data_IF_003711796458
#
_entry.id   IF_003711796458
#
_cell.length_a   1.000
_cell.length_b   1.000
_cell.length_c   1.000
_cell.angle_alpha   90.00
_cell.angle_beta   90.00
_cell.angle_gamma   90.00
#
_symmetry.space_group_name_H-M   'P 1'
#
loop_
_entity.id
_entity.type
_entity.pdbx_description
1 polymer ?
#
# COMPACT_ATOMS: atom_id res chain seq x y z
N UNK A 1 -3.60 13.54 13.14
CA UNK A 1 -2.89 14.11 12.11
C UNK A 1 -3.58 13.23 10.72
N UNK A 2 -4.04 14.51 10.28
CA UNK A 2 -4.20 14.16 9.15
C UNK A 2 -3.40 14.07 7.87
N UNK A 3 -3.07 12.98 7.14
CA UNK A 3 -2.29 12.92 5.99
C UNK A 3 -2.59 13.20 4.61
N UNK A 4 -2.49 14.57 4.56
CA UNK A 4 -3.62 14.72 3.14
C UNK A 4 -1.80 14.39 1.72
N UNK A 5 -2.18 13.36 0.96
CA UNK A 5 -3.24 12.88 0.70
C UNK A 5 -3.47 11.81 1.58
N UNK A 6 -4.67 11.38 1.64
CA UNK A 6 -5.42 9.85 2.15
C UNK A 6 -4.98 8.81 0.95
N UNK A 7 -3.97 8.14 1.20
CA UNK A 7 -4.15 6.48 0.40
C UNK A 7 -4.29 5.84 0.86
N UNK A 8 -5.54 4.92 0.18
CA UNK A 8 -5.87 3.59 0.01
C UNK A 8 -5.10 2.34 -0.31
N UNK A 9 -4.27 1.36 0.28
CA UNK A 9 -3.41 0.39 0.14
C UNK A 9 -3.87 -1.27 0.05
N UNK A 10 -4.12 -1.32 -0.82
CA UNK A 10 -5.40 -2.61 -1.34
C UNK A 10 -4.34 -3.93 -2.02
N UNK A 11 -3.98 -5.03 -1.28
CA UNK A 11 -3.41 -5.94 -1.96
C UNK A 11 -4.30 -7.09 -2.77
N UNK A 12 -3.82 -7.28 -4.09
CA UNK A 12 -4.74 -8.11 -4.85
C UNK A 12 -4.26 -9.42 -4.83
N UNK A 13 -5.22 -9.94 -5.24
CA UNK A 13 -5.12 -11.53 -5.42
C UNK A 13 -3.80 -12.10 -5.67
N UNK A 14 -3.24 -11.23 -6.94
CA UNK A 14 -2.07 -11.57 -7.47
C UNK A 14 -0.84 -11.62 -6.74
N UNK A 15 -0.79 -10.79 -5.56
CA UNK A 15 -0.22 -10.11 -4.48
C UNK A 15 0.59 -8.97 -4.73
N UNK A 16 -0.20 -8.26 -6.08
CA UNK A 16 0.01 -6.74 -6.37
C UNK A 16 -0.90 -6.03 -5.80
N UNK A 17 0.31 -4.70 -5.39
CA UNK A 17 -0.31 -3.61 -4.32
C UNK A 17 -1.13 -2.57 -5.35
N UNK A 18 -1.87 -2.20 -5.05
CA UNK A 18 -2.53 -0.84 -5.80
C UNK A 18 -2.69 0.40 -4.46
N UNK A 19 -2.52 1.22 -5.26
CA UNK A 19 -2.37 2.56 -4.01
C UNK A 19 -3.67 3.17 -4.74
N UNK A 20 -4.52 3.50 -4.07
CA UNK A 20 -5.49 4.71 -5.31
C UNK A 20 -5.81 6.04 -3.79
N UNK A 21 -5.64 7.03 -4.57
CA UNK A 21 -5.60 8.33 -3.75
C UNK A 21 -6.94 8.49 -3.15
N UNK A 22 -7.55 9.39 -2.48
CA UNK A 22 -9.11 9.84 -2.16
C UNK A 22 -8.34 10.99 -1.25
N UNK A 23 -9.50 11.38 -1.14
CA UNK A 23 -9.93 13.09 -0.45
C UNK A 23 -10.27 12.83 0.81
N UNK A 24 -11.03 13.40 1.21
CA UNK A 24 -11.38 13.60 2.78
C UNK A 24 -12.56 13.09 3.19
N UNK A 25 -13.38 13.15 1.46
CA UNK A 25 -14.90 12.19 1.64
C UNK A 25 -14.55 10.71 0.72
N UNK A 26 -13.47 10.13 1.00
CA UNK A 26 -12.97 8.41 0.61
C UNK A 26 -13.26 8.98 -1.23
N UNK A 27 -13.26 9.70 -2.09
CA UNK A 27 -13.47 9.74 -3.82
C UNK A 27 -11.97 10.06 -3.68
N UNK A 28 -11.59 8.58 -4.79
CA UNK A 28 -10.67 8.60 -5.39
C UNK A 28 -10.64 9.49 -6.31
N UNK A 29 -9.52 10.21 -6.11
CA UNK A 29 -8.49 11.54 -6.56
C UNK A 29 -7.02 10.94 -7.81
N UNK A 30 -7.54 11.76 -8.91
CA UNK A 30 -6.41 11.08 -10.23
C UNK A 30 -4.74 11.32 -9.82
N UNK A 31 -4.35 10.20 -9.76
CA UNK A 31 -2.90 10.12 -9.62
C UNK A 31 -2.08 11.34 -10.39
N UNK A 32 -1.57 12.30 -9.88
CA UNK A 32 -0.92 13.48 -10.80
C UNK A 32 0.51 12.75 -11.00
N UNK A 33 1.44 13.79 -10.37
CA UNK A 33 2.64 13.67 -10.07
C UNK A 33 3.07 12.48 -9.24
N UNK A 34 2.55 12.24 -8.59
CA UNK A 34 2.69 11.34 -7.63
C UNK A 34 3.42 9.93 -7.41
N UNK A 35 4.41 9.72 -6.52
CA UNK A 35 4.89 8.65 -7.03
C UNK A 35 5.28 7.87 -5.36
N UNK A 36 4.67 6.79 -5.80
CA UNK A 36 4.78 5.74 -4.44
C UNK A 36 6.30 4.12 -4.44
N UNK A 37 6.65 4.10 -4.03
CA UNK A 37 7.61 2.87 -3.49
C UNK A 37 7.26 1.81 -1.72
N UNK A 38 7.46 0.99 -2.11
CA UNK A 38 6.79 0.37 -1.13
C UNK A 38 7.73 -1.17 -0.75
N UNK A 39 8.20 -1.03 0.49
CA UNK A 39 9.05 -2.17 0.72
C UNK A 39 8.45 -3.15 1.52
N UNK A 40 8.54 -4.20 1.34
CA UNK A 40 8.12 -5.24 1.73
C UNK A 40 8.86 -6.55 1.95
N UNK A 41 8.41 -7.39 2.23
CA UNK A 41 9.64 -8.89 2.79
C UNK A 41 10.44 -8.98 4.28
N UNK A 42 11.76 -9.66 4.04
CA UNK A 42 12.88 -9.98 4.96
C UNK A 42 12.96 -8.92 5.10
N UNK A 43 13.61 -8.59 6.38
CA UNK A 43 14.57 -7.40 6.91
C UNK A 43 15.94 -7.55 6.22
N UNK A 44 16.44 -8.53 6.16
CA UNK A 44 17.80 -9.37 5.55
C UNK A 44 17.45 -9.34 4.14
N UNK A 45 16.15 -9.32 3.20
CA UNK A 45 16.22 -9.68 1.80
C UNK A 45 15.01 -8.79 1.02
N UNK A 46 14.87 -7.32 1.39
CA UNK A 46 13.20 -6.62 1.87
C UNK A 46 13.14 -6.47 -0.14
N UNK A 47 12.29 -7.09 -0.44
CA UNK A 47 11.49 -6.64 -1.62
C UNK A 47 10.56 -5.10 -2.09
N UNK A 48 11.74 -4.39 -2.91
CA UNK A 48 11.53 -3.27 -3.08
C UNK A 48 10.43 -3.15 -4.73
N UNK A 49 9.20 -2.71 -4.44
CA UNK A 49 8.36 -2.68 -5.22
C UNK A 49 8.62 -1.22 -5.76
N UNK A 50 8.43 -0.87 -7.10
CA UNK A 50 7.95 0.57 -8.05
C UNK A 50 6.46 0.23 -8.24
N UNK A 51 5.94 1.42 -8.40
CA UNK A 51 4.67 1.82 -9.16
C UNK A 51 4.12 2.41 -10.31
N UNK A 52 3.47 1.95 -11.20
CA UNK A 52 3.32 2.67 -12.53
C UNK A 52 1.89 3.01 -12.24
N UNK A 53 1.89 4.41 -13.04
CA UNK A 53 0.27 4.64 -12.84
C UNK A 53 -0.62 3.84 -14.01
N UNK A 54 -1.61 3.78 -13.77
CA UNK A 54 -2.52 3.12 -14.31
C UNK A 54 -4.08 3.54 -14.40
N UNK A 55 -4.53 4.35 -14.88
CA UNK A 55 -5.25 5.52 -15.03
C UNK A 55 -5.20 6.06 -13.81
N UNK A 56 -6.41 6.51 -12.85
CA UNK A 56 -6.40 6.98 -11.71
C UNK A 56 -5.58 5.96 -10.32
N UNK A 57 -4.93 5.28 -10.43
CA UNK A 57 -4.56 4.48 -9.40
C UNK A 57 -2.96 4.05 -9.69
N UNK A 58 -2.21 3.70 -8.38
CA UNK A 58 -1.06 3.51 -9.02
C UNK A 58 -0.80 2.01 -8.94
N UNK A 59 -0.14 1.29 -9.86
CA UNK A 59 -0.36 -0.52 -9.37
C UNK A 59 0.99 -0.64 -9.42
N UNK A 60 1.59 -1.84 -8.24
CA UNK A 60 2.91 -2.18 -8.16
C UNK A 60 3.39 -3.29 -9.90
N UNK A 61 4.89 -2.94 -10.26
CA UNK A 61 5.63 -3.28 -11.22
C UNK A 61 5.89 -4.57 -10.81
N UNK A 62 6.07 -5.11 -9.24
CA UNK A 62 5.99 -6.29 -8.93
C UNK A 62 4.87 -7.19 -8.07
N UNK A 63 5.26 -8.57 -7.75
CA UNK A 63 4.32 -8.98 -6.42
C UNK A 63 5.29 -8.64 -5.13
N UNK A 64 4.33 -9.22 -4.17
CA UNK A 64 4.92 -9.18 -3.08
C UNK A 64 5.23 -10.35 -2.76
N UNK A 65 6.85 -10.39 -1.96
CA UNK A 65 7.24 -11.23 -1.53
C UNK A 65 6.22 -12.85 -0.54
N UNK A 66 6.61 -13.81 -1.05
CA UNK A 66 6.21 -14.90 -0.51
C UNK A 66 6.31 -14.72 1.25
N UNK A 67 5.16 -15.05 1.66
CA UNK A 67 4.98 -14.51 2.92
C UNK A 67 3.36 -14.11 3.51
N UNK A 68 3.07 -14.38 4.85
CA UNK A 68 2.16 -13.78 5.27
C UNK A 68 2.15 -12.67 6.16
N UNK A 69 2.95 -12.32 6.60
CA UNK A 69 3.83 -11.39 7.76
C UNK A 69 4.88 -11.01 7.48
N UNK A 70 4.93 -9.92 7.32
CA UNK A 70 6.13 -8.99 7.22
C UNK A 70 6.11 -7.50 7.15
N UNK A 71 7.39 -6.70 7.87
CA UNK A 71 7.66 -5.69 7.81
C UNK A 71 7.37 -4.96 6.42
N UNK A 72 6.13 -3.46 6.38
CA UNK A 72 6.32 -2.90 4.65
C UNK A 72 6.14 -1.58 5.52
N UNK A 73 6.84 -1.06 4.31
CA UNK A 73 7.34 0.67 4.36
C UNK A 73 6.40 1.32 2.83
N UNK A 74 5.84 1.83 3.42
CA UNK A 74 4.69 2.46 2.40
C UNK A 74 5.96 4.03 2.40
N UNK A 75 6.30 4.20 1.08
CA UNK A 75 6.97 5.48 1.11
C UNK A 75 6.60 6.25 -0.38
N UNK A 76 5.47 7.49 -0.12
CA UNK A 76 5.07 8.42 -1.07
C UNK A 76 5.19 9.29 -1.45
N UNK A 77 5.61 10.20 -2.43
CA UNK A 77 5.78 11.80 -2.34
C UNK A 77 4.69 12.11 -3.44
N UNK A 78 4.63 13.43 -2.91
CA UNK A 78 3.40 14.06 -4.20
C UNK A 78 3.47 14.70 -5.60
N UNK A 79 4.87 15.08 -5.27
CA UNK A 79 6.57 15.47 -6.62
C UNK A 79 7.49 15.06 -5.77
N UNK A 80 8.46 15.12 -7.32
CA UNK A 80 9.97 14.54 -7.16
C UNK A 80 10.91 14.99 -6.23
N UNK A 81 10.39 16.54 -6.03
CA UNK A 81 10.90 17.37 -5.13
C UNK A 81 10.52 17.51 -3.24
N UNK A 82 9.16 16.79 -3.40
CA UNK A 82 8.57 16.64 -1.86
C UNK A 82 9.15 15.71 -1.21
N UNK A 83 9.10 16.30 0.24
CA UNK A 83 9.48 15.47 1.10
C UNK A 83 8.24 14.04 1.41
N UNK A 84 9.08 12.95 1.04
CA UNK A 84 8.24 11.62 0.93
C UNK A 84 7.58 11.51 2.13
N UNK A 85 5.94 10.69 2.54
CA UNK A 85 5.51 10.86 3.72
C UNK A 85 6.19 8.98 3.58
N UNK A 86 6.25 8.71 4.57
CA UNK A 86 6.73 7.19 5.24
C UNK A 86 6.19 6.63 6.37
N UNK A 87 5.28 5.52 5.93
CA UNK A 87 4.54 5.02 6.84
C UNK A 87 4.82 3.40 6.78
N UNK A 88 5.10 3.13 8.08
CA UNK A 88 5.64 1.94 8.15
C UNK A 88 4.46 1.12 9.19
N UNK A 89 4.14 -0.48 8.57
CA UNK A 89 3.03 -1.04 9.59
C UNK A 89 3.75 -2.99 8.99
N UNK A 90 3.19 -3.22 10.19
CA UNK A 90 3.54 -4.84 9.30
C UNK A 90 2.19 -5.31 8.80
N UNK A 91 2.30 -5.73 7.65
CA UNK A 91 1.39 -6.20 6.31
C UNK A 91 1.31 -7.80 6.57
N UNK A 92 -0.04 -8.08 7.45
CA UNK A 92 -0.81 -9.72 7.84
C UNK A 92 -1.40 -9.87 6.76
N UNK A 93 -1.24 -10.95 5.61
CA UNK A 93 -2.06 -11.02 4.54
C UNK A 93 -2.61 -12.52 5.00
N UNK A 94 -2.70 -12.92 5.86
CA UNK A 94 -3.26 -14.18 6.81
C UNK A 94 -5.03 -13.95 6.76
N UNK A 95 -5.32 -15.36 6.18
CA UNK A 95 -7.28 -14.31 6.16
C UNK A 95 -7.40 -14.80 7.33
N UNK A 96 -8.07 -13.80 8.05
CA UNK A 96 -9.14 -13.77 9.09
C UNK A 96 -10.33 -14.76 9.45
N UNK A 97 -10.07 -15.75 9.43
CA UNK A 97 -11.07 -17.16 9.99
C UNK A 97 -12.59 -16.45 10.34
N UNK A 98 -12.80 -15.80 10.37
CA UNK A 98 -14.05 -15.06 10.95
C UNK A 98 -14.85 -14.43 9.91
N UNK A 99 -13.80 -13.62 9.11
CA UNK A 99 -14.66 -12.33 7.98
C UNK A 99 -13.99 -12.50 6.63
N UNK A 100 -13.47 -13.55 6.40
CA UNK A 100 -13.05 -14.18 5.63
C UNK A 100 -12.36 -13.06 3.92
N UNK A 101 -12.02 -11.66 4.74
CA UNK A 101 -10.36 -11.06 4.43
C UNK A 101 -9.81 -11.22 5.19
N UNK A 102 -8.28 -10.74 4.33
CA UNK A 102 -6.94 -10.86 4.88
C UNK A 102 -6.70 -9.69 5.89
N UNK A 103 -6.00 -10.35 7.11
CA UNK A 103 -5.97 -9.39 9.02
C UNK A 103 -5.60 -7.96 8.32
N UNK A 104 -4.78 -7.64 7.73
CA UNK A 104 -4.68 -6.03 7.04
C UNK A 104 -5.73 -5.77 7.01
N UNK A 105 -6.66 -6.20 6.06
CA UNK A 105 -8.02 -5.95 6.10
C UNK A 105 -8.99 -5.82 7.00
N UNK A 106 -9.06 -6.57 8.43
CA UNK A 106 -9.88 -7.26 9.01
C UNK A 106 -10.52 -6.29 9.13
N UNK A 107 -11.73 -6.10 9.07
CA UNK A 107 -13.08 -5.34 10.22
C UNK A 107 -13.21 -5.68 11.36
N UNK A 108 -13.23 -7.29 11.42
CA UNK A 108 -13.64 -7.70 12.40
C UNK A 108 -12.43 -6.86 13.98
N UNK A 109 -12.84 -6.36 14.50
CA UNK A 109 -12.24 -5.46 15.83
C UNK A 109 -12.03 -6.39 16.91
N UNK A 110 -10.61 -8.10 16.61
CA UNK A 110 -10.63 -8.46 17.34
C UNK A 110 -9.00 -8.16 18.17
#
# INVERSE_FOLDING_TARGET
MSVEPHVEFFVTDDRKVTLTFVDEALKPVAVGEQTATVIAGDRSAPTRLGFAKQGDILVSDGVLPEGNDFPTVVQLKVTADASPVIEKFNLNLAECPTCNYKEYACTCEH
#
